data_IF_154986661065
#
_entry.id   IF_154986661065
#
_cell.length_a   1.000
_cell.length_b   1.000
_cell.length_c   1.000
_cell.angle_alpha   90.00
_cell.angle_beta   90.00
_cell.angle_gamma   90.00
#
_symmetry.space_group_name_H-M   'P 1'
#
loop_
_entity.id
_entity.type
_entity.pdbx_description
1 polymer ?
#
# COMPACT_ATOMS: atom_id res chain seq x y z
N UNK A 1 7.23 -16.59 11.90
CA UNK A 1 7.89 -16.52 10.36
C UNK A 1 8.95 -15.49 10.68
N UNK A 2 10.06 -14.64 9.99
CA UNK A 2 11.18 -14.30 9.69
C UNK A 2 10.75 -12.45 10.11
N UNK A 3 10.91 -11.89 10.99
CA UNK A 3 10.35 -10.02 10.44
C UNK A 3 11.82 -9.71 10.31
N UNK A 4 11.17 -8.07 9.64
CA UNK A 4 12.67 -6.77 9.31
C UNK A 4 11.55 -5.91 10.02
N UNK A 5 12.40 -4.84 10.05
CA UNK A 5 11.97 -3.65 10.86
C UNK A 5 11.24 -2.95 8.89
N UNK A 6 10.21 -2.35 8.83
CA UNK A 6 9.49 -1.38 8.06
C UNK A 6 10.09 0.01 8.02
N UNK A 7 11.23 0.14 7.93
CA UNK A 7 11.99 1.24 8.05
C UNK A 7 11.67 2.81 8.61
N UNK A 8 10.98 3.93 9.24
CA UNK A 8 11.11 4.33 9.65
C UNK A 8 9.43 4.27 10.31
N UNK A 9 9.00 3.25 10.28
CA UNK A 9 7.46 2.98 11.02
C UNK A 9 7.89 2.52 12.16
N UNK A 10 8.90 1.77 12.38
CA UNK A 10 9.12 1.12 13.07
C UNK A 10 8.90 -0.31 13.73
N UNK A 11 7.50 -0.70 12.53
CA UNK A 11 6.58 -1.88 12.50
C UNK A 11 7.51 -2.96 12.81
N UNK A 12 7.62 -3.81 12.66
CA UNK A 12 8.55 -5.21 12.92
C UNK A 12 7.94 -5.90 12.23
N UNK A 13 7.90 -5.86 10.77
CA UNK A 13 6.74 -6.49 9.33
C UNK A 13 7.46 -8.09 9.81
N UNK A 14 6.49 -9.34 9.09
CA UNK A 14 6.65 -10.27 8.58
C UNK A 14 6.94 -10.08 7.47
N UNK A 15 8.53 -10.76 6.67
CA UNK A 15 8.84 -10.99 5.27
C UNK A 15 8.18 -10.90 4.30
N UNK A 16 6.80 -12.22 4.40
CA UNK A 16 5.55 -12.22 3.86
C UNK A 16 4.27 -11.35 4.59
N UNK A 17 3.98 -9.89 3.54
CA UNK A 17 2.42 -9.39 3.46
C UNK A 17 1.62 -10.30 3.24
N UNK A 18 0.88 -10.00 3.45
CA UNK A 18 -0.75 -10.76 3.59
C UNK A 18 -0.77 -9.92 1.91
N UNK A 19 -0.78 -10.05 0.95
CA UNK A 19 -2.09 -8.91 -0.26
C UNK A 19 -3.07 -9.34 -0.72
N UNK A 20 -4.32 -9.01 -0.42
CA UNK A 20 -5.10 -9.62 -0.49
C UNK A 20 -5.52 -9.18 -1.75
N UNK A 21 -5.01 -9.00 -2.96
CA UNK A 21 -5.70 -8.65 -3.98
C UNK A 21 -6.19 -10.59 -4.71
N UNK A 22 -5.49 -11.18 -3.79
CA UNK A 22 -6.25 -12.77 -4.54
C UNK A 22 -7.41 -12.94 -3.89
N UNK A 23 -7.65 -12.64 -2.83
CA UNK A 23 -8.76 -13.01 -1.90
C UNK A 23 -10.57 -12.06 -2.46
N UNK A 24 -9.97 -10.74 -3.11
CA UNK A 24 -10.83 -10.44 -3.59
C UNK A 24 -11.15 -10.65 -4.86
N UNK A 25 -11.02 -11.56 -5.70
CA UNK A 25 -11.14 -12.49 -6.59
C UNK A 25 -12.72 -13.20 -6.60
N UNK A 26 -14.08 -12.91 -7.42
CA UNK A 26 -15.62 -13.48 -7.08
C UNK A 26 -15.54 -14.92 -6.87
N UNK A 27 -15.17 -15.46 -7.69
CA UNK A 27 -14.60 -16.97 -7.72
C UNK A 27 -14.54 -17.76 -6.66
N UNK A 28 -13.67 -16.83 -5.86
CA UNK A 28 -13.42 -17.56 -3.99
C UNK A 28 -15.05 -17.44 -3.35
N UNK A 29 -15.00 -18.45 -2.67
CA UNK A 29 -16.20 -18.08 -1.58
C UNK A 29 -15.79 -17.48 0.07
N UNK A 30 -16.47 -17.19 1.05
CA UNK A 30 -15.88 -16.33 1.84
C UNK A 30 -15.23 -17.61 2.98
N UNK A 31 -15.60 -18.66 2.82
CA UNK A 31 -15.33 -19.95 3.57
C UNK A 31 -13.62 -20.22 3.02
N UNK A 32 -13.67 -19.92 1.91
CA UNK A 32 -11.95 -19.94 1.30
C UNK A 32 -11.07 -19.11 1.69
N UNK A 33 -11.73 -17.62 1.30
CA UNK A 33 -10.73 -17.07 2.27
C UNK A 33 -10.46 -16.51 4.12
N UNK A 34 -11.61 -17.52 4.78
CA UNK A 34 -11.65 -17.56 5.89
C UNK A 34 -10.40 -18.39 5.98
N UNK A 35 -10.38 -19.56 5.15
CA UNK A 35 -9.01 -20.87 5.34
C UNK A 35 -7.99 -19.96 5.14
N UNK A 36 -7.75 -19.66 4.24
CA UNK A 36 -6.44 -18.53 3.20
C UNK A 36 -5.95 -17.75 4.85
N UNK A 37 -7.20 -16.65 5.42
CA UNK A 37 -6.70 -16.10 6.29
C UNK A 37 -6.35 -16.07 7.61
N UNK A 38 -7.00 -17.52 8.36
CA UNK A 38 -6.59 -18.40 9.19
C UNK A 38 -4.95 -18.38 9.11
N UNK A 39 -5.01 -19.37 8.20
CA UNK A 39 -3.53 -19.98 7.65
C UNK A 39 -2.54 -18.83 7.74
N UNK A 40 -2.93 -17.67 7.06
CA UNK A 40 -1.89 -16.18 7.15
C UNK A 40 -1.68 -16.43 8.81
N UNK A 41 -2.61 -15.94 9.27
CA UNK A 41 -1.90 -15.92 11.21
C UNK A 41 -1.85 -16.37 12.06
N UNK A 42 -2.11 -17.72 11.74
CA UNK A 42 -1.29 -19.25 12.20
C UNK A 42 0.19 -19.05 12.25
N UNK A 43 1.02 -19.02 10.72
CA UNK A 43 2.28 -18.43 10.86
C UNK A 43 2.40 -17.02 11.09
N UNK A 44 1.54 -16.46 11.99
CA UNK A 44 2.15 -15.02 12.27
C UNK A 44 2.44 -14.01 11.54
N UNK A 45 1.92 -13.83 10.63
CA UNK A 45 1.44 -12.45 9.49
C UNK A 45 0.74 -11.99 9.89
N UNK A 46 1.63 -10.40 9.84
CA UNK A 46 1.10 -8.99 11.05
C UNK A 46 1.14 -7.83 9.88
N UNK A 47 1.52 -8.32 8.76
CA UNK A 47 1.22 -7.10 7.47
C UNK A 47 0.01 -7.42 6.41
N UNK A 48 -1.30 -6.19 6.46
CA UNK A 48 -1.98 -6.59 5.35
C UNK A 48 -1.70 -5.47 4.16
N UNK A 49 -2.18 -5.85 3.25
CA UNK A 49 -1.65 -5.09 2.04
C UNK A 49 -3.17 -4.97 0.85
N UNK A 50 -4.28 -4.25 1.42
CA UNK A 50 -5.46 -4.40 0.69
C UNK A 50 -5.28 -2.70 -0.01
N UNK A 51 -6.69 -2.55 -1.53
CA UNK A 51 -6.88 -1.64 -2.07
C UNK A 51 -8.16 -2.01 -2.17
N UNK A 52 -9.16 -0.91 -2.33
CA UNK A 52 -10.54 -0.47 -2.87
C UNK A 52 -10.89 -1.35 -4.47
N UNK A 53 -9.44 -1.36 -5.41
CA UNK A 53 -9.25 -1.70 -6.93
C UNK A 53 -8.82 -3.15 -7.16
N UNK A 54 -9.50 -4.45 -5.67
CA UNK A 54 -8.61 -5.49 -5.36
C UNK A 54 -9.95 -6.06 -5.04
N UNK A 55 -10.98 -5.84 -6.45
CA UNK A 55 -12.31 -6.29 -6.42
C UNK A 55 -13.54 -6.76 -4.67
N UNK A 56 -13.65 -8.09 -4.66
CA UNK A 56 -14.31 -7.91 -3.18
C UNK A 56 -13.06 -8.07 -1.81
N UNK A 57 -12.11 -7.76 -2.10
CA UNK A 57 -11.40 -8.01 -1.33
C UNK A 57 -11.90 -7.45 0.31
N UNK A 58 -12.09 -6.38 0.36
CA UNK A 58 -12.46 -5.66 1.42
C UNK A 58 -13.34 -6.01 1.92
N UNK A 59 -14.76 -6.35 1.48
CA UNK A 59 -16.49 -6.89 1.62
C UNK A 59 -15.60 -8.11 3.07
N UNK A 60 -14.77 -9.23 2.18
CA UNK A 60 -14.41 -10.35 2.37
C UNK A 60 -13.54 -10.43 3.82
N UNK A 61 -12.49 -9.00 3.80
CA UNK A 61 -11.76 -9.20 4.93
C UNK A 61 -12.13 -8.35 5.47
N UNK A 62 -13.85 -7.62 6.07
CA UNK A 62 -14.21 -6.62 6.91
C UNK A 62 -14.23 -7.82 7.91
N UNK A 63 -15.35 -9.06 8.06
CA UNK A 63 -15.58 -9.75 8.90
C UNK A 63 -14.80 -10.51 10.48
N UNK A 64 -13.38 -10.39 9.71
CA UNK A 64 -11.86 -10.70 10.14
C UNK A 64 -11.58 -9.01 10.99
N UNK A 65 -11.38 -8.02 10.76
CA UNK A 65 -10.81 -6.84 11.28
C UNK A 65 -11.54 -6.81 12.85
N UNK A 66 -12.33 -7.13 13.12
CA UNK A 66 -12.57 -7.44 14.70
C UNK A 66 -11.65 -8.01 15.70
N UNK A 67 -11.36 -8.72 14.79
CA UNK A 67 -10.58 -10.37 15.34
C UNK A 67 -9.01 -10.21 15.39
N UNK A 68 -8.27 -9.28 14.42
CA UNK A 68 -7.29 -9.18 13.50
C UNK A 68 -6.64 -7.92 13.79
N UNK A 69 -7.22 -6.27 13.23
CA UNK A 69 -6.79 -5.47 13.50
C UNK A 69 -5.66 -5.00 14.23
N UNK A 70 -5.96 -5.36 15.64
CA UNK A 70 -4.63 -5.11 16.57
C UNK A 70 -3.65 -5.41 16.68
N UNK A 71 -3.58 -6.57 15.58
CA UNK A 71 -2.45 -7.49 15.24
C UNK A 71 -1.63 -7.50 14.16
N UNK A 72 -2.37 -6.36 13.47
CA UNK A 72 -1.93 -6.20 11.92
C UNK A 72 -1.42 -4.90 12.01
N UNK A 73 -0.20 -4.48 11.07
CA UNK A 73 0.19 -3.20 10.45
C UNK A 73 -0.69 -3.27 8.93
N UNK A 74 -2.11 -2.38 8.91
CA UNK A 74 -3.10 -2.52 7.77
C UNK A 74 -2.75 -1.13 6.81
N UNK A 75 -1.87 -1.96 5.84
CA UNK A 75 -1.43 -0.88 4.57
C UNK A 75 -2.77 -0.87 3.48
N UNK A 76 -3.64 0.73 3.46
CA UNK A 76 -4.63 0.37 2.33
C UNK A 76 -3.84 1.25 1.03
N UNK A 77 -4.75 1.80 0.14
CA UNK A 77 -4.04 2.14 -1.37
C UNK A 77 -5.27 3.05 -1.75
N UNK A 78 -5.19 4.15 -2.79
CA UNK A 78 -6.08 4.62 -3.14
C UNK A 78 -5.47 5.15 -4.73
N UNK A 79 -5.88 4.88 -5.96
CA UNK A 79 -6.25 4.98 -7.32
C UNK A 79 -6.35 6.12 -8.02
N UNK A 80 -6.84 7.01 -6.82
CA UNK A 80 -7.32 8.92 -7.40
C UNK A 80 -6.25 9.82 -7.33
N UNK A 81 -6.25 10.85 -8.41
CA UNK A 81 -5.35 11.42 -8.43
C UNK A 81 -5.67 12.74 -8.06
N UNK A 82 -7.04 13.24 -7.41
CA UNK A 82 -7.30 14.48 -7.09
C UNK A 82 -7.61 14.47 -5.98
N UNK A 83 -7.73 15.59 -4.71
CA UNK A 83 -7.82 15.79 -3.68
C UNK A 83 -9.34 14.91 -3.12
N UNK A 84 -10.51 15.25 -3.30
CA UNK A 84 -11.91 15.03 -3.54
C UNK A 84 -12.32 13.74 -3.44
N UNK A 85 -11.14 13.27 -4.43
CA UNK A 85 -11.80 12.14 -4.92
C UNK A 85 -11.42 10.79 -3.94
N UNK A 86 -9.92 11.22 -3.45
CA UNK A 86 -9.13 10.45 -2.83
C UNK A 86 -9.93 10.46 -1.36
N UNK A 87 -10.60 11.43 -0.74
CA UNK A 87 -11.25 11.45 0.13
C UNK A 87 -12.31 10.82 0.43
N UNK A 88 -13.26 10.91 -0.70
CA UNK A 88 -14.10 9.64 -1.37
C UNK A 88 -13.94 7.99 -1.20
N UNK A 89 -12.41 7.94 -1.34
CA UNK A 89 -12.30 6.79 -1.42
C UNK A 89 -11.65 6.08 -0.20
N UNK A 90 -10.73 6.77 0.46
CA UNK A 90 -10.82 6.71 1.73
C UNK A 90 -11.76 6.28 2.90
N UNK A 91 -13.07 7.49 2.94
CA UNK A 91 -13.96 6.94 3.49
C UNK A 91 -14.43 5.78 3.02
N UNK A 92 -14.59 5.71 1.46
CA UNK A 92 -15.04 4.36 1.18
C UNK A 92 -14.45 2.96 1.97
N UNK A 93 -13.07 3.29 1.62
CA UNK A 93 -12.16 1.87 2.50
C UNK A 93 -12.51 1.76 3.91
N UNK A 94 -12.67 3.24 4.38
CA UNK A 94 -12.75 2.50 5.65
C UNK A 94 -14.21 2.00 6.26
N UNK A 95 -15.12 2.87 5.55
CA UNK A 95 -16.74 1.77 5.95
C UNK A 95 -16.78 0.58 5.10
N UNK A 96 -15.63 -0.12 4.25
CA UNK A 96 -16.25 -1.58 3.10
C UNK A 96 -15.08 -2.09 4.21
N UNK A 97 -14.60 -1.96 4.77
CA UNK A 97 -13.32 -2.81 6.12
C UNK A 97 -13.83 -2.85 7.57
N UNK A 98 -14.54 -1.78 7.56
CA UNK A 98 -15.30 -1.54 8.76
C UNK A 98 -14.09 -1.12 9.90
N UNK A 99 -13.00 -0.01 9.28
CA UNK A 99 -11.99 0.00 10.18
C UNK A 99 -12.40 2.39 10.61
N UNK A 100 -11.80 2.25 12.18
CA UNK A 100 -11.65 3.74 12.47
C UNK A 100 -10.23 4.72 11.87
N UNK A 101 -9.25 3.40 10.92
CA UNK A 101 -7.77 4.35 10.93
C UNK A 101 -6.96 2.56 10.26
N UNK A 102 -6.05 3.41 8.93
CA UNK A 102 -5.17 2.43 8.76
C UNK A 102 -4.07 2.80 9.75
N UNK A 103 -2.60 2.24 9.64
CA UNK A 103 -1.30 2.25 9.72
C UNK A 103 -0.51 3.23 8.77
N UNK A 104 -1.11 2.49 7.43
CA UNK A 104 -0.27 2.97 6.26
C UNK A 104 -1.33 3.03 5.13
N UNK A 105 -1.21 4.42 4.63
CA UNK A 105 -2.20 4.56 3.18
C UNK A 105 -1.12 5.30 2.68
N UNK A 106 -1.36 4.87 1.14
CA UNK A 106 -0.49 4.96 -0.15
C UNK A 106 -1.21 5.41 -1.49
N UNK A 107 -0.36 6.00 -2.49
CA UNK A 107 -0.96 6.70 -3.07
C UNK A 107 -0.33 5.18 -4.32
N UNK A 108 -1.74 4.90 -4.71
CA UNK A 108 -1.80 3.78 -5.67
C UNK A 108 -1.16 3.79 -7.13
N UNK A 109 -0.43 2.96 -7.64
CA UNK A 109 0.07 3.05 -9.06
C UNK A 109 0.45 4.35 -9.82
N UNK A 110 1.33 4.79 -9.19
CA UNK A 110 1.84 5.97 -9.51
C UNK A 110 2.49 5.32 -10.56
N UNK A 111 2.52 5.37 -12.00
CA UNK A 111 3.44 4.92 -12.71
C UNK A 111 4.22 5.68 -13.91
N UNK A 112 4.00 6.79 -14.10
CA UNK A 112 4.27 8.10 -15.25
C UNK A 112 4.52 9.41 -14.56
N UNK A 113 5.16 10.13 -14.42
CA UNK A 113 5.59 11.46 -14.27
C UNK A 113 4.60 12.47 -14.34
N UNK A 114 3.10 12.23 -15.44
CA UNK A 114 2.06 12.57 -15.22
C UNK A 114 1.06 12.49 -14.11
N UNK A 115 1.16 10.99 -13.86
CA UNK A 115 0.61 10.37 -12.51
C UNK A 115 1.03 11.32 -11.37
N UNK A 116 2.24 11.09 -10.99
CA UNK A 116 3.19 12.16 -9.89
C UNK A 116 3.05 13.21 -9.92
N UNK A 117 2.31 14.29 -11.40
CA UNK A 117 2.24 15.40 -11.34
C UNK A 117 0.94 15.78 -10.92
N UNK A 118 0.31 14.86 -10.67
CA UNK A 118 -1.30 14.79 -10.97
C UNK A 118 -1.43 14.63 -9.11
N UNK A 119 -0.82 13.64 -8.81
CA UNK A 119 -0.88 13.06 -7.52
C UNK A 119 -0.65 14.23 -6.68
N UNK A 120 0.75 14.57 -6.61
CA UNK A 120 1.73 16.12 -6.14
C UNK A 120 1.23 17.15 -6.44
N UNK A 121 0.68 17.53 -7.34
CA UNK A 121 0.53 19.20 -7.63
C UNK A 121 -0.72 19.63 -6.29
N UNK A 122 -1.02 20.81 -6.64
CA UNK A 122 -2.14 21.33 -6.01
C UNK A 122 -3.64 20.88 -6.20
N UNK A 123 -4.35 19.95 -5.22
CA UNK A 123 -5.87 19.36 -5.52
C UNK A 123 -5.32 18.10 -5.48
N UNK A 124 -3.62 17.92 -5.42
CA UNK A 124 -3.98 16.53 -5.52
C UNK A 124 -3.98 15.35 -4.81
N UNK A 125 -3.83 14.65 -5.34
CA UNK A 125 -4.46 13.16 -3.73
C UNK A 125 -3.46 12.89 -2.06
N UNK A 126 -1.95 13.60 -2.84
CA UNK A 126 -1.27 13.98 -1.83
C UNK A 126 -1.56 14.69 -0.53
N UNK A 127 -2.36 16.02 -0.49
CA UNK A 127 -2.96 16.56 -0.06
C UNK A 127 -3.85 16.00 0.87
N UNK A 128 -5.00 14.84 0.56
CA UNK A 128 -6.14 14.01 1.08
C UNK A 128 -5.38 13.28 1.60
N UNK A 129 -3.76 12.73 1.65
CA UNK A 129 -3.34 11.62 2.72
C UNK A 129 -2.61 12.64 3.71
N UNK A 130 -2.49 13.69 3.75
CA UNK A 130 -1.89 14.34 4.98
C UNK A 130 -2.71 15.16 5.50
N UNK A 131 -3.97 15.20 5.22
CA UNK A 131 -4.83 15.82 5.33
C UNK A 131 -5.40 14.41 6.86
N UNK A 132 -5.64 13.44 6.15
CA UNK A 132 -5.69 12.23 6.78
C UNK A 132 -5.05 11.79 8.00
N UNK A 133 -3.76 11.98 7.70
CA UNK A 133 -2.54 11.88 8.90
C UNK A 133 -2.77 12.67 9.92
N UNK A 134 -3.13 14.21 9.47
CA UNK A 134 -3.38 14.74 10.80
C UNK A 134 -4.70 14.80 11.34
N UNK A 135 -5.20 14.16 10.63
CA UNK A 135 -7.07 13.86 11.46
C UNK A 135 -6.72 12.37 12.50
N UNK A 136 -5.17 11.83 11.75
CA UNK A 136 -5.00 11.17 12.68
C UNK A 136 -5.49 9.10 12.27
N UNK A 137 -5.96 9.64 11.25
CA UNK A 137 -6.91 8.28 10.55
C UNK A 137 -5.54 7.25 9.73
N UNK A 138 -4.78 7.94 9.62
CA UNK A 138 -3.00 7.11 9.18
C UNK A 138 -2.06 7.69 10.34
N UNK A 139 -1.56 6.94 10.42
CA UNK A 139 0.15 7.07 10.79
C UNK A 139 1.37 7.50 9.58
N UNK A 140 1.49 6.17 8.37
CA UNK A 140 2.22 6.49 7.36
C UNK A 140 1.58 6.81 6.04
N UNK A 141 2.67 7.37 5.28
CA UNK A 141 2.25 7.57 3.99
C UNK A 141 3.32 7.18 2.83
N UNK A 142 2.67 6.45 2.30
CA UNK A 142 3.42 5.51 1.29
C UNK A 142 2.99 5.90 -0.75
N UNK A 143 4.05 5.51 -1.33
CA UNK A 143 4.19 5.26 -2.97
C UNK A 143 4.04 3.97 -3.61
N UNK A 144 2.76 3.50 -4.46
CA UNK A 144 3.35 2.51 -5.32
C UNK A 144 3.22 2.85 -6.25
N UNK A 145 3.74 1.90 -7.51
CA UNK A 145 3.79 1.96 -8.89
C UNK A 145 4.03 1.02 -9.68
N UNK A 146 3.88 0.18 -10.71
CA UNK A 146 3.94 -0.46 -11.60
C UNK A 146 4.54 -0.78 -12.84
N UNK A 147 5.68 -1.39 -13.38
CA UNK A 147 6.34 -1.20 -14.51
C UNK A 147 7.46 -0.85 -14.99
N UNK A 148 8.63 -0.87 -15.65
CA UNK A 148 9.20 -0.24 -16.23
C UNK A 148 10.24 0.89 -15.45
N UNK A 149 9.36 1.73 -15.15
CA UNK A 149 9.78 3.80 -15.39
C UNK A 149 9.71 4.01 -13.48
N UNK A 150 8.59 3.11 -13.14
CA UNK A 150 8.59 3.09 -11.42
C UNK A 150 9.58 3.24 -10.33
N UNK A 151 10.84 2.67 -11.13
CA UNK A 151 12.56 3.42 -10.19
C UNK A 151 12.51 4.92 -10.47
N UNK A 152 12.33 5.05 -11.46
CA UNK A 152 12.96 6.61 -11.76
C UNK A 152 11.48 7.53 -11.25
N UNK A 153 9.88 7.71 -11.51
CA UNK A 153 9.24 7.80 -10.75
C UNK A 153 9.18 7.97 -9.22
N UNK A 154 9.72 6.99 -8.90
CA UNK A 154 9.87 7.09 -6.91
C UNK A 154 11.03 7.65 -6.64
N UNK A 155 12.19 7.93 -7.36
CA UNK A 155 12.80 8.76 -6.95
C UNK A 155 12.78 9.98 -7.25
N UNK A 156 11.68 10.81 -8.30
CA UNK A 156 11.64 11.77 -8.24
C UNK A 156 10.55 11.71 -7.03
N UNK A 157 9.58 10.91 -6.94
CA UNK A 157 8.36 11.45 -5.73
C UNK A 157 9.32 12.06 -4.42
N UNK A 158 10.41 11.20 -4.58
CA UNK A 158 10.79 11.27 -2.85
C UNK A 158 11.78 12.44 -2.97
N UNK A 159 11.80 12.85 -3.91
CA UNK A 159 12.18 14.53 -3.87
C UNK A 159 11.29 15.58 -3.44
N UNK A 160 10.33 15.28 -4.23
CA UNK A 160 8.55 16.10 -3.37
C UNK A 160 8.45 16.08 -2.20
N UNK A 161 7.87 14.51 -1.91
CA UNK A 161 7.97 14.48 -0.59
C UNK A 161 8.34 13.51 -0.18
N UNK A 162 8.55 13.84 1.59
CA UNK A 162 9.32 12.43 2.11
C UNK A 162 8.48 11.19 2.45
N UNK A 163 7.71 10.40 1.46
CA UNK A 163 7.51 9.11 1.98
C UNK A 163 8.14 8.19 2.62
N UNK A 164 6.86 7.99 3.82
CA UNK A 164 7.62 6.77 5.01
C UNK A 164 7.59 5.17 3.98
N UNK A 165 6.92 4.92 3.05
CA UNK A 165 7.13 4.02 2.16
C UNK A 165 6.71 3.69 1.05
N UNK A 166 8.08 3.33 0.09
CA UNK A 166 8.24 3.15 -1.28
C UNK A 166 7.52 1.45 -1.53
N UNK A 167 6.86 1.19 -2.95
CA UNK A 167 6.31 0.01 -3.52
C UNK A 167 6.53 0.09 -5.02
N UNK A 168 7.55 -1.07 -4.99
CA UNK A 168 7.57 -1.48 -6.71
C UNK A 168 8.20 -2.66 -6.70
N UNK A 169 8.05 -3.61 -8.02
CA UNK A 169 8.12 -5.03 -8.61
C UNK A 169 9.86 -5.15 -8.48
N UNK A 170 10.12 -6.42 -7.90
CA UNK A 170 11.88 -6.50 -7.57
C UNK A 170 11.47 -8.33 -8.30
N UNK A 171 11.68 -8.44 -9.30
CA UNK A 171 11.71 -9.50 -10.31
C UNK A 171 12.87 -10.12 -11.25
N UNK A 172 13.59 -11.03 -11.52
CA UNK A 172 13.95 -11.61 -12.21
C UNK A 172 13.98 -11.11 -14.00
N UNK A 173 12.31 -10.98 -14.20
CA UNK A 173 12.11 -10.81 -15.19
C UNK A 173 12.91 -9.20 -15.29
N UNK A 174 11.54 -8.13 -14.68
CA UNK A 174 12.08 -7.10 -14.80
C UNK A 174 13.63 -6.30 -14.69
N UNK A 175 14.44 -7.12 -13.74
CA UNK A 175 15.72 -6.83 -13.76
C UNK A 175 16.69 -6.86 -14.93
N UNK A 176 16.11 -7.74 -15.82
CA UNK A 176 17.02 -7.85 -16.99
C UNK A 176 17.33 -6.80 -17.89
N UNK A 177 15.82 -5.80 -17.53
CA UNK A 177 15.92 -4.02 -18.04
C UNK A 177 17.44 -3.46 -17.79
N UNK A 178 18.29 -2.91 -17.96
CA UNK A 178 19.43 -2.84 -17.52
C UNK A 178 19.27 -1.21 -16.56
N UNK A 179 18.17 -0.03 -17.47
CA UNK A 179 17.96 0.67 -16.89
C UNK A 179 17.06 0.82 -15.41
N UNK A 180 15.86 -0.22 -15.48
CA UNK A 180 15.07 -0.52 -14.69
C UNK A 180 16.20 -1.12 -13.38
N UNK A 181 17.52 -1.70 -13.23
CA UNK A 181 18.29 -2.07 -12.26
C UNK A 181 19.15 -1.05 -11.76
N UNK A 182 19.25 0.09 -12.91
CA UNK A 182 20.02 1.62 -12.25
C UNK A 182 19.43 1.80 -11.51
N UNK A 183 18.12 2.19 -11.83
CA UNK A 183 17.17 3.32 -11.32
C UNK A 183 16.78 2.69 -10.04
N UNK A 184 16.23 1.06 -10.03
CA UNK A 184 15.75 0.96 -8.99
C UNK A 184 16.86 0.82 -7.36
N UNK A 185 18.57 0.80 -8.18
CA UNK A 185 19.49 0.70 -7.02
C UNK A 185 19.60 1.73 -6.49
N UNK A 186 19.39 2.89 -7.20
CA UNK A 186 19.17 4.18 -6.83
C UNK A 186 18.45 4.72 -5.56
N UNK A 187 17.16 3.72 -6.22
CA UNK A 187 15.91 3.78 -5.40
C UNK A 187 15.93 3.68 -3.85
N UNK A 188 16.62 2.34 -3.81
CA UNK A 188 16.76 1.65 -2.85
C UNK A 188 18.23 2.06 -1.92
N UNK A 189 18.88 2.94 -2.61
CA UNK A 189 19.91 3.63 -1.69
C UNK A 189 19.40 4.75 -0.78
N UNK A 190 18.61 5.49 -2.20
CA UNK A 190 17.91 6.81 -1.60
C UNK A 190 17.19 6.68 -0.25
N UNK A 191 16.21 5.57 -0.17
CA UNK A 191 15.11 4.94 0.54
C UNK A 191 16.17 4.17 2.23
N UNK A 192 17.64 4.07 1.56
CA UNK A 192 18.31 3.48 3.10
C UNK A 192 18.72 4.82 3.99
N UNK A 193 18.86 5.92 3.48
CA UNK A 193 19.46 7.40 3.64
C UNK A 193 18.54 7.70 4.24
#
# INVERSE_FOLDING_TARGET
>A
MEKRRLGRTGHESTVVTFGAAGVGRETLTQDQVDEVVELAMSHGVNHLDIAPSYGQAMEKMAPWMPKIRDKLFLGAKTTMRTKAEAWEDIRSCMRRLGVDSFDLFQLHAVTSMEDLDAVTGSGGALEALLEMRDQGLTKWIGITGHGPEVPRVQLEALRRFDFDTIMFPVSASIYRNPDYRRDAAKLLDTASS
#
